data_IF_802516928769
#
_entry.id   IF_802516928769
#
_cell.length_a   1.000
_cell.length_b   1.000
_cell.length_c   1.000
_cell.angle_alpha   90.00
_cell.angle_beta   90.00
_cell.angle_gamma   90.00
#
_symmetry.space_group_name_H-M   'P 1'
#
loop_
_entity.id
_entity.type
_entity.pdbx_description
1 polymer ?
#
# COMPACT_ATOMS: atom_id res chain seq x y z
N UNK A 1 -1.80 -2.02 11.23
CA UNK A 1 -1.79 -2.18 10.12
C UNK A 1 -3.28 -3.08 9.99
N UNK A 2 -3.33 -4.58 10.60
CA UNK A 2 -4.58 -5.29 10.66
C UNK A 2 -5.59 -4.63 10.35
N UNK A 3 -6.04 -4.08 11.57
CA UNK A 3 -7.23 -2.75 12.36
C UNK A 3 -7.54 -2.11 10.81
N UNK A 4 -6.70 -1.67 9.94
CA UNK A 4 -6.71 -0.80 9.04
C UNK A 4 -7.60 -1.53 7.23
N UNK A 5 -6.36 -2.80 7.26
CA UNK A 5 -6.54 -3.65 6.21
C UNK A 5 -8.07 -4.11 6.28
N UNK A 6 -8.61 -4.47 7.65
CA UNK A 6 -9.97 -4.79 7.95
C UNK A 6 -11.21 -3.71 7.98
N UNK A 7 -10.63 -2.48 8.05
CA UNK A 7 -11.66 -1.63 8.50
C UNK A 7 -12.12 -0.53 6.77
N UNK A 8 -10.89 -0.77 6.20
CA UNK A 8 -11.32 0.42 4.79
C UNK A 8 -12.44 -0.68 4.36
N UNK A 9 -12.00 -2.09 3.46
CA UNK A 9 -14.00 -2.85 2.97
C UNK A 9 -15.27 -2.10 4.31
N UNK A 10 -14.79 -2.55 5.46
CA UNK A 10 -15.93 -2.14 6.17
C UNK A 10 -17.01 -0.98 6.38
N UNK A 11 -15.55 0.39 5.86
CA UNK A 11 -16.12 1.21 6.05
C UNK A 11 -17.14 1.98 4.85
N UNK A 12 -16.72 1.19 3.76
CA UNK A 12 -17.16 1.26 2.28
C UNK A 12 -17.97 0.33 1.94
N UNK A 13 -18.15 -1.15 2.98
CA UNK A 13 -19.56 -1.57 3.12
C UNK A 13 -20.84 -0.88 3.76
N UNK A 14 -20.64 -0.10 4.75
CA UNK A 14 -21.13 0.25 5.78
C UNK A 14 -21.63 2.09 5.73
N UNK A 15 -21.09 2.49 4.34
CA UNK A 15 -21.01 3.35 3.92
C UNK A 15 -20.56 4.83 4.95
N UNK A 16 -19.38 4.46 5.88
CA UNK A 16 -18.57 5.24 6.65
C UNK A 16 -17.56 6.02 6.01
N UNK A 17 -17.87 7.09 4.85
CA UNK A 17 -16.55 7.56 4.29
C UNK A 17 -16.26 8.74 4.68
N UNK A 18 -17.27 9.35 5.85
CA UNK A 18 -16.52 10.79 6.39
C UNK A 18 -15.12 10.98 6.91
N UNK A 19 -14.17 11.51 6.31
CA UNK A 19 -12.86 11.84 6.39
C UNK A 19 -12.18 10.92 5.68
N UNK A 20 -12.13 10.42 5.12
CA UNK A 20 -11.69 8.96 4.24
C UNK A 20 -10.28 10.10 3.72
N UNK A 21 -9.07 9.32 3.91
CA UNK A 21 -7.78 8.92 3.63
C UNK A 21 -7.37 10.23 4.64
N UNK A 22 -7.98 10.40 6.07
CA UNK A 22 -7.17 11.39 7.22
C UNK A 22 -7.14 10.14 8.27
N UNK A 23 -6.07 10.89 9.23
CA UNK A 23 -5.98 10.01 10.41
C UNK A 23 -6.95 9.90 11.53
N UNK A 24 -8.07 10.51 11.21
CA UNK A 24 -9.06 10.37 12.49
C UNK A 24 -9.68 9.41 11.77
N UNK A 25 -10.33 8.94 10.45
CA UNK A 25 -11.04 7.81 9.53
C UNK A 25 -10.42 6.42 9.79
N UNK A 26 -8.57 6.48 9.73
CA UNK A 26 -7.84 5.49 10.11
C UNK A 26 -7.98 5.24 11.69
N UNK A 27 -7.64 6.16 12.72
CA UNK A 27 -8.03 6.10 14.34
C UNK A 27 -9.29 5.46 14.41
N UNK A 28 -10.43 5.42 13.94
CA UNK A 28 -11.50 5.02 13.91
C UNK A 28 -11.88 3.44 13.94
N UNK A 29 -11.19 3.37 12.87
CA UNK A 29 -10.83 1.37 12.18
C UNK A 29 -9.90 0.86 13.59
N UNK A 30 -9.21 1.48 13.98
CA UNK A 30 -8.09 1.00 15.41
C UNK A 30 -8.48 1.03 16.38
N UNK A 31 -9.66 1.83 16.66
CA UNK A 31 -10.73 1.84 17.50
C UNK A 31 -11.60 0.92 17.95
N UNK A 32 -12.50 0.53 16.68
CA UNK A 32 -12.93 -0.42 16.71
C UNK A 32 -12.67 -2.07 17.24
N UNK A 33 -11.47 -1.80 16.82
CA UNK A 33 -11.21 -3.05 16.85
C UNK A 33 -9.83 -3.63 17.80
N UNK A 34 -9.63 -2.20 18.62
CA UNK A 34 -8.53 -2.81 19.73
C UNK A 34 -8.73 -3.37 20.84
N UNK A 35 -9.88 -4.41 20.85
CA UNK A 35 -10.02 -4.85 21.57
C UNK A 35 -10.24 -6.53 21.08
N UNK A 36 -9.93 -6.77 19.85
CA UNK A 36 -10.22 -7.94 18.70
C UNK A 36 -8.62 -8.60 19.18
N UNK A 37 -8.77 -9.87 19.46
CA UNK A 37 -8.00 -11.06 18.80
C UNK A 37 -7.34 -11.08 17.69
N UNK A 38 -5.85 -11.29 17.04
CA UNK A 38 -5.67 -11.83 15.80
C UNK A 38 -6.27 -12.63 15.19
N UNK A 39 -7.13 -13.80 15.96
CA UNK A 39 -7.93 -15.11 15.56
C UNK A 39 -9.61 -14.22 15.23
N UNK A 40 -9.64 -13.03 16.10
CA UNK A 40 -11.18 -12.42 15.60
C UNK A 40 -11.08 -11.51 14.22
N UNK A 41 -10.02 -11.06 14.25
CA UNK A 41 -9.54 -9.81 12.88
C UNK A 41 -9.18 -10.83 11.83
N UNK A 42 -8.72 -12.13 12.21
CA UNK A 42 -8.61 -12.79 10.71
C UNK A 42 -10.19 -13.77 10.36
N UNK A 43 -11.50 -14.10 11.42
CA UNK A 43 -12.54 -14.44 10.90
C UNK A 43 -13.18 -13.46 10.32
N UNK A 44 -13.15 -11.61 10.66
CA UNK A 44 -13.62 -10.74 10.50
C UNK A 44 -13.30 -10.71 8.81
N UNK A 45 -11.96 -10.41 8.80
CA UNK A 45 -11.10 -10.61 7.13
C UNK A 45 -11.94 -11.63 6.21
N UNK A 46 -12.15 -13.08 6.56
CA UNK A 46 -12.52 -14.22 6.07
C UNK A 46 -13.89 -14.22 5.14
N UNK A 47 -14.51 -13.29 6.66
CA UNK A 47 -16.20 -12.93 6.13
C UNK A 47 -16.51 -11.98 5.51
N UNK A 48 -15.74 -10.89 5.49
CA UNK A 48 -15.91 -9.67 4.68
C UNK A 48 -15.76 -9.69 3.19
N UNK A 49 -14.58 -10.33 2.94
CA UNK A 49 -13.91 -10.86 1.87
C UNK A 49 -15.55 -11.30 0.55
N UNK A 50 -15.98 -12.45 0.45
CA UNK A 50 -17.28 -12.85 0.08
C UNK A 50 -17.96 -11.19 -0.33
N UNK A 51 -18.25 -10.55 0.66
CA UNK A 51 -19.09 -9.25 0.18
C UNK A 51 -18.06 -8.04 -0.55
N UNK A 52 -16.92 -8.21 -0.16
CA UNK A 52 -16.11 -7.01 -0.78
C UNK A 52 -16.11 -7.64 -1.78
N UNK A 53 -15.71 -8.62 -2.84
CA UNK A 53 -15.52 -9.08 -3.87
C UNK A 53 -16.69 -8.92 -4.75
N UNK A 54 -18.27 -8.80 -4.58
CA UNK A 54 -18.46 -8.27 -5.22
C UNK A 54 -19.24 -6.94 -5.18
N UNK A 55 -18.29 -6.21 -4.68
CA UNK A 55 -18.42 -4.49 -4.81
C UNK A 55 -17.20 -3.87 -5.31
N UNK A 56 -16.39 -5.15 -5.36
CA UNK A 56 -14.85 -4.41 -5.67
C UNK A 56 -14.56 -3.65 -7.12
N UNK A 57 -15.33 -4.83 -7.84
CA UNK A 57 -15.22 -4.64 -9.72
C UNK A 57 -16.36 -3.52 -9.96
N UNK A 58 -17.29 -2.84 -8.99
CA UNK A 58 -18.04 -1.85 -8.88
C UNK A 58 -17.29 -0.52 -8.41
N UNK A 59 -16.23 -0.20 -8.15
CA UNK A 59 -15.45 0.58 -8.02
C UNK A 59 -14.26 1.54 -8.80
N UNK A 60 -14.81 2.10 -9.65
CA UNK A 60 -14.07 2.84 -10.60
C UNK A 60 -12.71 3.12 -10.33
N UNK A 61 -11.92 2.73 -11.47
CA UNK A 61 -10.98 2.89 -12.27
C UNK A 61 -10.55 4.62 -11.51
N UNK A 62 -9.28 5.20 -11.14
CA UNK A 62 -8.46 4.62 -10.36
C UNK A 62 -8.18 4.40 -9.15
N UNK A 63 -9.38 4.19 -8.41
CA UNK A 63 -10.04 3.71 -6.85
C UNK A 63 -9.91 2.50 -6.52
N UNK A 64 -10.03 1.68 -7.53
CA UNK A 64 -10.07 -0.24 -7.14
C UNK A 64 -8.68 -0.33 -6.72
N UNK A 65 -7.90 0.27 -7.94
CA UNK A 65 -6.27 -0.12 -8.09
C UNK A 65 -5.27 0.44 -6.45
N UNK A 66 -6.01 1.43 -6.19
CA UNK A 66 -5.38 1.82 -4.70
C UNK A 66 -5.75 1.31 -3.68
N UNK A 67 -6.96 0.62 -3.61
CA UNK A 67 -7.29 -0.67 -2.50
C UNK A 67 -6.30 -1.41 -2.91
N UNK A 68 -6.37 -2.32 -4.47
CA UNK A 68 -5.17 -3.11 -4.59
C UNK A 68 -4.09 -2.70 -3.90
N UNK A 69 -3.30 -1.95 -4.22
CA UNK A 69 -2.19 -1.12 -3.95
C UNK A 69 -2.05 -1.05 -2.05
N UNK A 70 -2.87 -0.56 -1.59
CA UNK A 70 -2.55 -0.46 -0.38
C UNK A 70 -2.75 -1.84 0.61
N UNK A 71 -3.65 -2.97 0.20
CA UNK A 71 -3.40 -4.18 0.82
C UNK A 71 -2.34 -4.77 0.64
N UNK A 72 -1.76 -4.67 -0.99
CA UNK A 72 -0.65 -5.36 -1.28
C UNK A 72 0.63 -5.40 -0.36
N UNK A 73 0.84 -3.42 0.12
CA UNK A 73 1.71 -3.08 0.20
C UNK A 73 1.80 -3.30 1.74
N UNK A 74 0.54 -3.56 2.65
CA UNK A 74 0.40 -3.93 3.96
C UNK A 74 0.59 -5.44 3.82
N UNK A 75 0.40 -6.00 2.75
CA UNK A 75 0.28 -7.79 2.77
C UNK A 75 2.04 -8.40 3.03
N UNK A 76 2.85 -7.56 1.96
CA UNK A 76 4.40 -7.57 2.53
C UNK A 76 5.02 -6.87 3.62
N UNK A 77 4.29 -5.51 4.51
CA UNK A 77 4.54 -5.49 5.63
C UNK A 77 4.49 -5.99 6.57
N UNK A 78 3.54 -7.09 7.07
CA UNK A 78 2.88 -8.27 6.78
C UNK A 78 4.06 -9.18 6.88
N UNK A 79 4.42 -9.42 5.70
CA UNK A 79 5.18 -10.49 5.10
C UNK A 79 6.71 -10.24 6.17
N UNK A 80 7.08 -9.44 5.63
CA UNK A 80 8.63 -8.80 6.32
C UNK A 80 8.51 -8.95 7.91
N UNK A 81 7.74 -8.86 8.44
CA UNK A 81 7.50 -8.41 10.13
C UNK A 81 7.67 -9.77 10.66
N UNK A 82 7.21 -10.96 9.80
CA UNK A 82 7.33 -12.41 10.12
C UNK A 82 8.35 -13.29 9.45
N UNK A 83 9.11 -12.57 8.77
CA UNK A 83 9.93 -12.97 8.06
C UNK A 83 9.89 -13.76 7.32
N UNK A 84 8.30 -14.10 6.34
CA UNK A 84 7.70 -14.59 5.03
C UNK A 84 7.89 -14.45 4.06
N UNK A 85 8.84 -14.18 2.92
CA UNK A 85 8.78 -13.59 1.38
C UNK A 85 8.07 -14.27 1.09
N UNK A 86 7.07 -13.70 0.16
CA UNK A 86 6.61 -14.32 -1.60
C UNK A 86 5.46 -13.59 -2.24
N UNK A 87 5.17 -13.97 -3.29
CA UNK A 87 4.08 -13.02 -4.18
C UNK A 87 4.59 -11.91 -4.34
N UNK A 88 5.88 -11.85 -4.58
CA UNK A 88 6.23 -10.28 -4.88
C UNK A 88 6.16 -10.18 -6.17
N UNK A 89 6.28 -11.64 -6.98
CA UNK A 89 5.51 -10.97 -8.70
C UNK A 89 4.44 -10.96 -8.93
N UNK A 90 3.28 -11.16 -8.27
CA UNK A 90 1.80 -11.23 -7.97
C UNK A 90 1.06 -9.92 -9.15
N UNK A 91 0.16 -9.98 -9.55
CA UNK A 91 -0.51 -9.50 -10.55
C UNK A 91 -1.02 -7.94 -9.73
N UNK A 92 -1.15 -8.39 -8.17
CA UNK A 92 -1.00 -7.24 -7.41
C UNK A 92 -0.35 -6.52 -7.37
N UNK A 93 1.07 -6.61 -6.67
CA UNK A 93 1.95 -5.84 -6.73
C UNK A 93 2.19 -4.95 -8.73
N UNK A 94 1.72 -5.67 -9.57
CA UNK A 94 1.94 -4.74 -10.92
C UNK A 94 1.13 -3.71 -11.24
N UNK A 95 -0.36 -3.88 -10.00
CA UNK A 95 -1.67 -3.12 -10.59
C UNK A 95 -0.99 -1.84 -9.06
N UNK A 96 -0.58 -1.98 -7.91
CA UNK A 96 0.07 -1.36 -7.05
C UNK A 96 0.89 -0.59 -7.65
N UNK A 97 1.91 -0.73 -8.42
CA UNK A 97 3.31 -0.36 -8.93
C UNK A 97 2.46 0.82 -10.28
N UNK A 98 1.29 0.32 -11.13
CA UNK A 98 1.22 0.64 -12.31
C UNK A 98 0.55 2.03 -11.90
N UNK A 99 -0.50 1.71 -10.28
CA UNK A 99 -1.21 2.94 -9.60
C UNK A 99 -0.30 3.95 -9.12
N UNK A 100 0.86 3.43 -8.04
CA UNK A 100 1.73 4.95 -7.86
C UNK A 100 2.49 5.49 -9.21
N UNK A 101 2.85 5.24 -10.39
CA UNK A 101 2.81 5.66 -11.55
C UNK A 101 1.84 6.62 -12.13
N UNK A 102 0.60 5.91 -11.93
CA UNK A 102 -0.40 7.23 -12.11
C UNK A 102 -0.55 8.20 -11.58
N UNK A 103 0.29 8.39 -10.69
CA UNK A 103 -0.24 9.58 -9.80
C UNK A 103 0.99 10.74 -9.75
N UNK A 104 0.27 12.03 -9.88
CA UNK A 104 0.87 12.73 -10.24
C UNK A 104 2.40 13.67 -9.63
N UNK A 105 2.77 12.48 -8.76
CA UNK A 105 4.11 12.53 -8.02
C UNK A 105 5.60 12.57 -8.62
N UNK A 106 5.01 12.15 -9.94
CA UNK A 106 6.22 11.85 -11.14
C UNK A 106 6.05 12.26 -12.46
N UNK A 107 7.35 13.07 -12.86
CA UNK A 107 7.05 13.41 -14.51
C UNK A 107 6.95 12.17 -15.14
N UNK A 108 6.64 12.35 -16.85
CA UNK A 108 6.39 11.09 -17.38
C UNK A 108 8.28 10.71 -18.09
N UNK A 109 9.34 11.61 -17.88
CA UNK A 109 10.23 11.78 -17.71
C UNK A 109 11.33 10.52 -16.44
N UNK A 110 10.68 10.69 -15.22
CA UNK A 110 11.41 10.04 -14.56
C UNK A 110 10.25 8.46 -14.63
N UNK A 111 9.45 8.66 -14.92
CA UNK A 111 8.39 7.45 -14.80
C UNK A 111 9.06 5.98 -16.24
N UNK A 112 9.18 6.75 -17.53
CA UNK A 112 10.45 5.97 -17.86
C UNK A 112 11.38 5.56 -17.47
N UNK A 113 12.24 6.60 -16.77
CA UNK A 113 13.27 5.99 -16.38
C UNK A 113 13.40 4.79 -15.33
N UNK A 114 12.44 5.22 -14.77
CA UNK A 114 11.74 3.88 -13.77
C UNK A 114 11.73 2.42 -14.43
N UNK A 115 11.31 2.85 -15.27
CA UNK A 115 10.57 1.32 -15.95
C UNK A 115 11.92 0.73 -16.59
N UNK A 116 12.73 1.21 -17.28
CA UNK A 116 14.08 0.80 -18.22
C UNK A 116 14.92 0.14 -17.16
N UNK A 117 14.68 0.80 -15.63
CA UNK A 117 15.79 0.05 -15.04
C UNK A 117 15.38 -1.36 -14.22
N UNK A 118 16.24 -2.33 -14.41
CA UNK A 118 16.27 -3.99 -14.01
C UNK A 118 16.21 -4.14 -13.02
N UNK A 119 15.20 -3.32 -12.25
CA UNK A 119 14.92 -3.70 -11.00
C UNK A 119 13.47 -4.28 -11.03
N UNK A 120 12.76 -5.34 -9.82
CA UNK A 120 11.47 -5.88 -9.92
C UNK A 120 10.80 -5.16 -9.61
N UNK A 121 9.52 -4.53 -10.18
CA UNK A 121 8.49 -3.84 -10.05
C UNK A 121 8.03 -4.22 -8.20
N UNK A 122 8.28 -5.00 -7.54
CA UNK A 122 7.91 -5.18 -5.97
C UNK A 122 8.97 -4.04 -5.90
N UNK A 123 10.49 -4.45 -5.66
CA UNK A 123 11.78 -3.28 -4.94
C UNK A 123 10.70 -1.67 -5.42
N UNK A 124 10.87 -1.51 -6.62
CA UNK A 124 9.97 -0.39 -7.17
C UNK A 124 8.77 0.36 -6.34
N UNK A 125 7.71 -0.76 -6.25
CA UNK A 125 6.79 -0.82 -5.59
C UNK A 125 7.18 -0.01 -4.11
N UNK A 126 8.31 -1.09 -3.44
CA UNK A 126 8.42 -0.71 -2.19
C UNK A 126 9.02 0.60 -2.04
N UNK A 127 9.99 0.93 -3.09
CA UNK A 127 10.27 2.65 -3.01
C UNK A 127 8.99 3.59 -3.12
N UNK A 128 8.44 3.66 -3.92
CA UNK A 128 7.45 4.85 -3.91
C UNK A 128 6.65 4.51 -3.33
N UNK A 129 6.11 3.82 -2.32
CA UNK A 129 5.07 3.67 -1.54
C UNK A 129 5.99 3.89 0.37
N UNK A 130 7.03 4.58 -0.03
CA UNK A 130 8.22 4.92 1.36
C UNK A 130 8.64 3.85 2.16
N UNK A 131 8.48 2.56 1.58
CA UNK A 131 8.61 1.65 2.45
C UNK A 131 10.49 1.40 2.18
N UNK A 132 11.00 1.94 1.70
CA UNK A 132 12.77 1.66 1.25
C UNK A 132 13.30 3.23 2.05
N UNK A 133 14.40 3.05 2.83
CA UNK A 133 15.04 4.27 3.32
C UNK A 133 16.02 4.66 1.56
N UNK A 134 16.22 5.97 1.56
CA UNK A 134 17.29 6.41 0.32
C UNK A 134 18.89 5.59 0.65
N UNK A 135 19.10 4.87 1.57
CA UNK A 135 20.49 4.70 1.59
C UNK A 135 20.00 2.34 0.88
N UNK A 136 18.41 2.47 0.90
CA UNK A 136 18.23 0.98 0.33
C UNK A 136 17.90 1.39 -1.29
N UNK A 137 17.03 2.16 -1.61
CA UNK A 137 16.70 2.49 -2.75
C UNK A 137 18.46 2.33 -3.52
N UNK A 138 18.97 3.65 -2.99
CA UNK A 138 20.62 3.54 -3.67
C UNK A 138 20.95 1.98 -4.17
N UNK A 139 21.36 1.32 -2.73
CA UNK A 139 21.79 -0.11 -3.00
C UNK A 139 21.13 -0.90 -3.81
N UNK A 140 20.06 -0.68 -4.52
CA UNK A 140 19.22 -1.41 -5.71
C UNK A 140 19.28 -0.55 -6.71
N UNK A 141 20.12 0.71 -7.02
CA UNK A 141 20.38 1.43 -7.81
C UNK A 141 18.95 2.16 -8.21
N UNK A 142 18.02 2.62 -7.31
CA UNK A 142 16.94 3.35 -7.89
C UNK A 142 17.25 4.86 -6.95
N UNK A 143 16.70 5.93 -7.59
CA UNK A 143 17.16 6.97 -7.88
C UNK A 143 16.88 7.55 -6.26
N UNK A 144 16.80 7.08 -5.01
CA UNK A 144 16.45 7.18 -3.95
C UNK A 144 16.33 8.67 -3.07
N UNK A 145 16.87 9.75 -3.46
CA UNK A 145 17.28 10.83 -3.34
C UNK A 145 15.99 11.85 -3.85
N UNK A 146 15.54 11.31 -5.26
CA UNK A 146 14.74 12.09 -6.37
C UNK A 146 13.22 11.51 -5.78
N UNK A 147 13.10 9.84 -5.55
CA UNK A 147 11.93 9.37 -4.91
C UNK A 147 11.68 9.95 -4.00
N UNK A 148 12.28 10.25 -2.89
CA UNK A 148 12.33 11.11 -1.55
C UNK A 148 11.78 12.31 -1.76
N UNK A 149 12.27 13.07 -2.70
CA UNK A 149 11.67 14.46 -2.54
C UNK A 149 10.32 15.05 -3.38
N UNK A 150 10.01 13.69 -4.30
CA UNK A 150 9.00 13.36 -5.01
C UNK A 150 7.52 13.03 -3.98
N UNK A 151 8.03 12.23 -2.88
CA UNK A 151 6.88 12.45 -1.98
C UNK A 151 7.10 12.63 -1.17
N UNK A 152 7.56 14.34 -1.06
CA UNK A 152 7.29 15.28 0.28
C UNK A 152 5.76 15.97 -0.52
N UNK A 153 5.20 16.39 0.74
CA UNK A 153 3.83 16.65 0.85
C UNK A 153 2.98 15.48 0.67
N UNK A 154 3.37 14.27 -0.04
CA UNK A 154 1.94 13.23 0.63
C UNK A 154 1.84 12.66 1.43
N UNK A 155 1.06 11.46 1.48
CA UNK A 155 1.07 11.02 2.66
C UNK A 155 2.05 9.53 3.10
N UNK A 156 2.54 9.68 1.46
CA UNK A 156 3.72 8.45 1.75
C UNK A 156 5.02 9.00 2.03
N UNK A 157 5.77 8.39 3.10
CA UNK A 157 7.02 8.96 3.57
C UNK A 157 7.83 7.97 3.73
N UNK A 158 9.07 8.13 3.16
CA UNK A 158 10.62 7.56 3.21
C UNK A 158 11.13 7.21 4.75
N UNK A 159 11.79 6.44 5.00
CA UNK A 159 12.13 6.07 6.41
C UNK A 159 13.37 6.62 6.57
N UNK A 160 13.61 7.49 7.66
CA UNK A 160 15.15 7.91 8.10
C UNK A 160 16.29 7.10 8.12
N UNK A 161 15.95 5.73 8.10
CA UNK A 161 16.87 5.06 8.65
C UNK A 161 16.47 3.24 7.73
N UNK A 162 17.61 2.79 7.31
CA UNK A 162 17.35 1.17 6.95
C UNK A 162 16.80 0.51 7.91
N UNK A 163 15.75 -0.04 7.47
CA UNK A 163 14.91 -1.24 8.02
C UNK A 163 15.05 -2.43 7.76
N UNK A 164 16.11 -3.54 8.34
CA UNK A 164 16.26 -4.70 7.87
C UNK A 164 15.52 -5.69 7.88
#
# INVERSE_FOLDING_TARGET
MVCHIIGVPEDILEGRMTGVTTDPWTQAQIDRHKSDSIAQLREILINQKSKFDVVLPNIPSPVNSQFVMDAVTHEHDLREALGKPGAQDSLAVKVAFAWLLSHDLYSDEFIEQLQVLKISEFQKMRALSGRLSIEQMNALALPGLAIANSLEGSPLKTPNRTID
#
